data_IF_055123959358
#
_entry.id   IF_055123959358
#
_cell.length_a   1.000
_cell.length_b   1.000
_cell.length_c   1.000
_cell.angle_alpha   90.00
_cell.angle_beta   90.00
_cell.angle_gamma   90.00
#
_symmetry.space_group_name_H-M   'P 1'
#
loop_
_entity.id
_entity.type
_entity.pdbx_description
1 polymer ?
#
# COMPACT_ATOMS: atom_id res chain seq x y z
N UNK A 1 -32.53 -6.27 40.44
CA UNK A 1 -32.38 -6.99 39.35
C UNK A 1 -30.88 -7.67 39.76
N UNK A 2 -30.82 -8.95 40.78
CA UNK A 2 -30.49 -10.44 40.31
C UNK A 2 -28.60 -10.33 39.55
N UNK A 3 -27.97 -10.25 40.33
CA UNK A 3 -27.13 -11.23 41.02
C UNK A 3 -26.26 -11.99 39.85
N UNK A 4 -24.84 -12.25 41.00
CA UNK A 4 -24.05 -13.72 40.49
C UNK A 4 -23.19 -13.23 39.16
N UNK A 5 -21.97 -13.97 39.17
CA UNK A 5 -20.97 -14.95 40.54
C UNK A 5 -19.32 -14.39 40.06
N UNK A 6 -18.58 -14.51 40.42
CA UNK A 6 -17.92 -15.82 41.24
C UNK A 6 -17.21 -16.29 39.63
N UNK A 7 -15.66 -16.37 39.99
CA UNK A 7 -14.68 -17.22 41.07
C UNK A 7 -13.07 -17.25 39.92
N UNK A 8 -12.39 -17.27 41.24
CA UNK A 8 -11.00 -17.95 41.47
C UNK A 8 -9.95 -18.09 40.52
N UNK A 9 -8.71 -17.45 39.93
CA UNK A 9 -7.29 -17.78 41.00
C UNK A 9 -6.88 -18.58 39.98
N UNK A 10 -5.95 -18.55 39.59
CA UNK A 10 -4.83 -19.20 39.03
C UNK A 10 -3.76 -18.17 39.75
N UNK A 11 -3.05 -18.73 40.98
CA UNK A 11 -1.55 -19.05 41.21
C UNK A 11 -0.55 -18.21 40.60
N UNK A 12 -0.74 -17.20 41.89
CA UNK A 12 0.92 -16.56 42.39
C UNK A 12 1.59 -18.09 42.17
N UNK A 13 2.27 -18.21 41.43
CA UNK A 13 3.22 -19.12 41.06
C UNK A 13 4.42 -18.11 41.67
N UNK A 14 5.11 -17.72 43.31
CA UNK A 14 6.14 -17.70 43.86
C UNK A 14 7.49 -18.31 43.32
N UNK A 15 8.13 -18.38 41.95
CA UNK A 15 9.63 -18.95 41.97
C UNK A 15 10.19 -17.81 42.42
N UNK A 16 10.32 -17.29 44.20
CA UNK A 16 11.82 -16.94 44.46
C UNK A 16 12.75 -18.13 43.90
N UNK A 17 13.83 -17.67 42.64
CA UNK A 17 14.93 -18.59 42.44
C UNK A 17 15.87 -16.68 42.60
N UNK A 18 16.90 -16.64 43.74
CA UNK A 18 17.98 -15.83 43.81
C UNK A 18 18.83 -16.50 42.69
N UNK A 19 18.99 -15.65 42.02
CA UNK A 19 20.01 -15.52 40.78
C UNK A 19 19.23 -15.16 39.28
N UNK A 20 19.64 -14.43 38.33
CA UNK A 20 20.46 -13.46 38.29
C UNK A 20 19.90 -12.45 37.93
N UNK A 21 20.69 -10.98 38.29
CA UNK A 21 20.27 -9.83 38.74
C UNK A 21 20.04 -9.16 37.75
N UNK A 22 20.10 -10.00 35.89
CA UNK A 22 20.11 -9.61 34.70
C UNK A 22 18.90 -9.24 33.69
N UNK A 23 17.51 -10.08 34.23
CA UNK A 23 16.33 -9.87 33.48
C UNK A 23 15.31 -8.61 33.78
N UNK A 24 15.42 -8.39 34.76
CA UNK A 24 15.14 -6.93 35.46
C UNK A 24 15.63 -5.49 34.05
N UNK A 25 17.22 -5.42 34.22
CA UNK A 25 17.87 -4.58 33.99
C UNK A 25 17.16 -4.63 31.92
N UNK A 26 17.24 -6.09 31.81
CA UNK A 26 17.16 -5.84 29.83
C UNK A 26 15.50 -5.57 30.03
N UNK A 27 14.39 -5.89 30.64
CA UNK A 27 12.95 -5.49 30.72
C UNK A 27 13.20 -3.97 31.11
N UNK A 28 14.01 -3.32 31.84
CA UNK A 28 13.56 -1.93 31.75
C UNK A 28 14.03 -1.13 30.68
N UNK A 29 15.73 -1.90 29.70
CA UNK A 29 16.01 -1.39 28.87
C UNK A 29 15.09 -1.46 27.93
N UNK A 30 14.42 -2.71 27.71
CA UNK A 30 13.58 -2.78 26.32
C UNK A 30 12.51 -1.77 26.69
N UNK A 31 12.07 -1.88 27.54
CA UNK A 31 10.72 -0.48 27.94
C UNK A 31 11.31 0.85 27.38
N UNK A 32 12.69 1.14 28.02
CA UNK A 32 13.08 2.84 27.53
C UNK A 32 13.60 2.81 25.95
N UNK A 33 13.97 1.76 25.69
CA UNK A 33 13.94 1.65 23.76
C UNK A 33 12.67 1.66 23.00
N UNK A 34 11.30 1.40 23.40
CA UNK A 34 10.13 0.99 23.27
C UNK A 34 9.44 2.77 24.10
N UNK A 35 9.90 3.23 24.79
CA UNK A 35 9.29 4.56 24.99
C UNK A 35 10.27 5.51 24.06
N UNK A 36 11.42 5.15 24.00
CA UNK A 36 12.28 6.54 23.15
C UNK A 36 11.83 6.12 21.53
N UNK A 37 11.47 5.48 20.76
CA UNK A 37 10.89 4.89 19.59
C UNK A 37 9.27 5.11 19.41
N UNK A 38 8.56 5.28 20.62
CA UNK A 38 7.01 6.15 20.76
C UNK A 38 7.22 7.37 20.48
N UNK A 39 8.35 8.14 21.43
CA UNK A 39 8.61 9.76 21.14
C UNK A 39 9.37 10.12 19.51
N UNK A 40 9.84 9.16 19.35
CA UNK A 40 10.46 9.61 17.56
C UNK A 40 9.29 9.32 16.94
N UNK A 41 8.10 8.20 16.98
CA UNK A 41 6.39 7.74 16.43
C UNK A 41 6.29 9.31 16.74
N UNK A 42 5.98 9.89 18.05
CA UNK A 42 4.90 11.12 18.61
C UNK A 42 5.77 12.09 17.96
N UNK A 43 7.10 12.85 17.46
CA UNK A 43 7.48 13.61 17.14
C UNK A 43 7.09 13.72 15.44
N UNK A 44 7.27 12.15 14.97
CA UNK A 44 6.58 12.27 13.32
C UNK A 44 5.10 13.02 14.01
N UNK A 45 4.37 12.63 14.40
CA UNK A 45 2.85 12.71 14.89
C UNK A 45 2.23 14.66 14.89
N UNK A 46 3.69 14.79 15.30
CA UNK A 46 3.44 16.49 15.87
C UNK A 46 3.99 17.30 14.17
N UNK A 47 4.70 16.80 13.57
CA UNK A 47 4.95 17.28 12.41
C UNK A 47 3.55 17.19 11.00
N UNK A 48 2.52 15.84 11.25
CA UNK A 48 1.51 15.40 10.73
C UNK A 48 0.46 16.22 11.20
N UNK A 49 0.32 16.72 12.69
CA UNK A 49 -1.10 17.11 13.18
C UNK A 49 -1.08 18.72 13.08
N UNK A 50 -0.39 19.48 11.91
CA UNK A 50 -0.66 20.41 11.61
C UNK A 50 -0.79 20.73 10.61
N UNK A 51 -1.23 19.73 9.50
CA UNK A 51 -2.02 19.94 8.20
C UNK A 51 -3.24 19.14 8.32
N UNK A 52 -4.41 20.06 8.89
CA UNK A 52 -5.46 19.69 7.97
C UNK A 52 -4.86 20.62 6.76
N UNK A 53 -4.52 19.90 5.53
CA UNK A 53 -4.49 20.40 4.28
C UNK A 53 -3.48 19.83 3.03
N UNK A 54 -4.54 19.45 2.23
CA UNK A 54 -3.85 18.80 0.81
C UNK A 54 -2.05 19.27 0.80
N UNK A 55 -1.64 17.52 0.48
CA UNK A 55 -0.88 17.30 -0.27
C UNK A 55 -0.88 18.14 -1.72
N UNK A 56 -0.51 19.26 -1.69
CA UNK A 56 -0.83 19.72 -3.25
C UNK A 56 0.70 20.86 -3.82
N UNK A 57 1.68 20.21 -4.32
CA UNK A 57 1.85 21.43 -4.90
C UNK A 57 3.60 20.51 -6.29
N UNK A 58 2.96 19.85 -7.63
CA UNK A 58 3.28 20.81 -8.65
C UNK A 58 2.02 21.13 -9.11
N UNK A 59 0.76 22.10 -9.01
CA UNK A 59 0.32 22.83 -9.43
C UNK A 59 1.11 23.53 -10.35
N UNK A 60 1.12 22.81 -11.25
CA UNK A 60 1.40 23.67 -12.87
C UNK A 60 -0.21 23.43 -13.32
N UNK A 61 -1.31 24.36 -13.16
CA UNK A 61 -2.39 24.59 -13.31
C UNK A 61 -2.55 24.20 -15.34
N UNK A 62 -2.69 23.01 -15.42
CA UNK A 62 -3.24 22.23 -16.79
C UNK A 62 -3.80 21.13 -15.97
N UNK A 63 -5.06 21.47 -15.84
CA UNK A 63 -6.14 20.48 -15.44
C UNK A 63 -5.98 18.90 -16.77
N UNK A 64 -5.22 18.60 -16.72
CA UNK A 64 -4.61 17.62 -17.73
C UNK A 64 -4.35 16.26 -16.77
N UNK A 65 -4.63 15.16 -17.55
CA UNK A 65 -4.19 13.84 -16.96
C UNK A 65 -3.20 13.41 -17.45
N UNK A 66 -1.87 12.86 -17.05
CA UNK A 66 -0.65 12.38 -17.65
C UNK A 66 -0.84 11.45 -19.11
N UNK A 67 -0.38 11.45 -20.05
CA UNK A 67 -0.15 11.04 -21.03
C UNK A 67 0.57 9.63 -21.06
N UNK A 68 1.51 9.68 -19.62
CA UNK A 68 1.89 8.22 -19.75
C UNK A 68 1.71 8.16 -18.45
N UNK A 69 1.65 6.57 -17.51
CA UNK A 69 2.20 6.23 -16.05
C UNK A 69 2.94 5.03 -16.25
N UNK A 70 3.46 4.48 -14.73
CA UNK A 70 3.48 3.19 -14.72
C UNK A 70 3.16 2.64 -13.95
N UNK A 71 3.80 0.95 -13.74
CA UNK A 71 2.95 0.13 -12.94
C UNK A 71 2.58 1.08 -11.53
N UNK A 72 1.23 0.20 -11.38
CA UNK A 72 0.79 0.58 -10.21
C UNK A 72 -0.99 0.49 -10.23
N UNK A 73 -1.60 0.59 -9.57
CA UNK A 73 -3.05 0.79 -9.59
C UNK A 73 -3.48 2.55 -9.59
N UNK A 74 -4.30 2.66 -11.10
CA UNK A 74 -4.99 4.06 -11.28
C UNK A 74 -6.33 4.03 -11.87
N UNK A 75 -7.30 4.97 -10.80
CA UNK A 75 -8.38 5.45 -11.21
C UNK A 75 -9.11 6.11 -12.08
N UNK A 76 -9.53 5.54 -12.96
CA UNK A 76 -10.24 6.45 -14.24
C UNK A 76 -10.86 7.46 -14.06
N UNK A 77 -10.50 8.65 -14.92
CA UNK A 77 -11.13 10.31 -14.25
C UNK A 77 -10.49 10.82 -13.36
N UNK A 78 -9.97 10.46 -12.37
CA UNK A 78 -9.31 10.73 -11.30
C UNK A 78 -7.86 10.70 -11.64
N UNK A 79 -6.89 9.94 -11.52
CA UNK A 79 -5.45 9.89 -11.88
C UNK A 79 -5.22 9.93 -13.27
N UNK A 80 -5.89 9.62 -14.26
CA UNK A 80 -5.92 9.03 -15.44
C UNK A 80 -6.86 9.27 -16.31
N UNK A 81 -7.01 9.52 -17.84
CA UNK A 81 -8.34 9.64 -18.57
C UNK A 81 -8.14 7.91 -19.28
N UNK A 82 -9.69 7.96 -19.56
CA UNK A 82 -9.85 6.75 -20.17
C UNK A 82 -9.26 7.13 -21.82
N UNK A 83 -8.75 5.59 -22.36
CA UNK A 83 -8.33 5.91 -23.85
C UNK A 83 -7.33 4.59 -23.82
N UNK A 84 -6.62 4.45 -24.92
CA UNK A 84 -6.13 3.21 -25.24
C UNK A 84 -4.41 3.84 -25.32
N UNK A 85 -3.77 2.82 -24.49
CA UNK A 85 -2.62 3.28 -24.01
C UNK A 85 -1.69 1.01 -24.36
N UNK A 86 -0.69 2.04 -24.79
CA UNK A 86 0.10 1.27 -25.07
C UNK A 86 1.62 1.03 -23.67
N UNK A 87 1.61 0.01 -23.26
CA UNK A 87 3.12 -0.61 -22.86
C UNK A 87 4.30 -1.61 -23.93
N UNK A 88 5.13 -0.84 -24.18
CA UNK A 88 6.30 -1.11 -25.19
C UNK A 88 7.30 -2.28 -24.13
N UNK A 89 7.88 -3.04 -24.78
CA UNK A 89 8.62 -4.26 -24.07
C UNK A 89 9.89 -3.10 -24.62
N UNK A 90 10.69 -3.08 -23.47
CA UNK A 90 11.86 -2.60 -23.85
C UNK A 90 12.61 -4.13 -24.32
N UNK A 91 13.21 -4.34 -25.80
CA UNK A 91 14.11 -5.09 -26.25
C UNK A 91 15.26 -5.78 -25.72
N UNK A 92 16.12 -4.66 -24.90
CA UNK A 92 17.26 -4.70 -24.08
C UNK A 92 17.31 -5.64 -22.85
N UNK A 93 15.68 -5.40 -22.34
CA UNK A 93 15.33 -6.00 -21.11
C UNK A 93 15.58 -7.93 -21.14
N UNK A 94 16.40 -8.25 -20.06
CA UNK A 94 16.40 -9.32 -20.36
C UNK A 94 15.68 -10.44 -20.30
N UNK A 95 15.36 -11.73 -20.44
CA UNK A 95 14.48 -12.63 -20.52
C UNK A 95 13.57 -12.77 -19.47
N UNK A 96 14.34 -12.34 -18.34
CA UNK A 96 13.69 -12.75 -17.12
C UNK A 96 13.44 -11.38 -15.94
N UNK A 97 12.74 -10.16 -17.02
CA UNK A 97 12.39 -9.40 -16.46
C UNK A 97 10.65 -9.75 -16.58
N UNK A 98 9.90 -9.68 -15.14
CA UNK A 98 8.72 -9.70 -15.12
C UNK A 98 8.06 -9.57 -16.52
N UNK A 99 6.98 -10.75 -16.74
CA UNK A 99 5.83 -10.16 -17.58
C UNK A 99 4.85 -9.22 -17.12
N UNK A 100 4.64 -8.39 -18.56
CA UNK A 100 3.77 -7.59 -18.32
C UNK A 100 1.91 -7.83 -17.96
N UNK A 101 1.69 -7.77 -16.59
CA UNK A 101 0.38 -8.14 -16.42
C UNK A 101 -0.46 -7.03 -16.46
N UNK A 102 -1.55 -7.05 -16.68
CA UNK A 102 -2.31 -5.57 -16.02
C UNK A 102 -3.82 -6.02 -15.79
N UNK A 103 -4.80 -5.23 -15.82
CA UNK A 103 -6.43 -5.56 -15.78
C UNK A 103 -7.17 -4.39 -15.68
N UNK A 104 -8.17 -4.78 -16.05
CA UNK A 104 -9.25 -3.50 -15.98
C UNK A 104 -10.18 -3.85 -14.95
N UNK A 105 -10.59 -3.03 -13.91
CA UNK A 105 -11.12 -3.15 -13.22
C UNK A 105 -12.66 -2.37 -12.82
N UNK A 106 -13.58 -2.80 -12.57
CA UNK A 106 -14.94 -2.27 -12.13
C UNK A 106 -14.98 -2.06 -10.81
N UNK A 107 -14.19 -2.22 -9.81
CA UNK A 107 -13.89 -1.77 -8.55
C UNK A 107 -12.60 -1.96 -7.85
N UNK A 108 -12.03 -1.28 -6.99
CA UNK A 108 -10.30 -0.97 -6.11
C UNK A 108 -10.94 -1.52 -5.14
N UNK A 109 -11.37 -2.26 -4.52
CA UNK A 109 -11.93 -3.05 -3.35
C UNK A 109 -10.71 -4.46 -4.00
N UNK A 110 -9.89 -4.98 -4.81
CA UNK A 110 -8.65 -5.89 -4.79
C UNK A 110 -9.17 -7.32 -4.75
N UNK A 111 -10.81 -7.76 -5.58
CA UNK A 111 -11.12 -8.62 -5.27
C UNK A 111 -11.25 -9.39 -6.89
N UNK A 112 -10.97 -10.32 -6.94
CA UNK A 112 -11.37 -10.94 -8.83
C UNK A 112 -12.45 -11.42 -9.26
N UNK A 113 -13.38 -10.50 -8.70
CA UNK A 113 -14.65 -10.19 -9.22
C UNK A 113 -14.68 -9.09 -9.46
N UNK A 114 -13.88 -7.81 -9.08
CA UNK A 114 -13.97 -6.52 -10.02
C UNK A 114 -12.55 -6.24 -10.97
N UNK A 115 -12.47 -7.50 -11.57
CA UNK A 115 -11.39 -7.70 -12.49
C UNK A 115 -12.93 -7.70 -13.61
N UNK A 116 -12.53 -6.63 -14.53
CA UNK A 116 -13.52 -6.92 -16.20
C UNK A 116 -12.84 -7.50 -17.34
N UNK A 117 -11.50 -7.47 -17.40
CA UNK A 117 -10.50 -8.19 -18.77
C UNK A 117 -9.30 -8.10 -17.66
N UNK A 118 -8.29 -9.07 -18.03
CA UNK A 118 -6.57 -9.11 -17.71
C UNK A 118 -6.06 -9.56 -18.79
N UNK A 119 -4.85 -9.16 -19.06
CA UNK A 119 -3.82 -10.01 -20.02
C UNK A 119 -2.54 -9.81 -19.49
N UNK A 120 -1.53 -10.85 -19.44
CA UNK A 120 -0.32 -11.28 -19.23
C UNK A 120 0.70 -11.40 -20.79
N UNK A 121 1.77 -11.09 -20.99
CA UNK A 121 2.56 -10.78 -22.58
C UNK A 121 4.18 -10.31 -21.31
N UNK A 122 4.92 -11.25 -22.24
CA UNK A 122 5.91 -10.58 -22.71
C UNK A 122 6.61 -9.57 -23.80
N UNK A 123 5.61 -8.85 -24.33
CA UNK A 123 5.71 -8.43 -25.68
C UNK A 123 5.29 -6.87 -25.38
N UNK A 124 4.46 -6.42 -26.57
CA UNK A 124 3.65 -5.06 -26.39
C UNK A 124 2.58 -5.29 -26.06
N UNK A 125 2.21 -4.23 -24.81
CA UNK A 125 0.61 -4.69 -24.45
C UNK A 125 0.07 -3.30 -24.78
N UNK A 126 -1.62 -3.80 -25.43
CA UNK A 126 -1.84 -2.19 -25.85
C UNK A 126 -3.33 -2.42 -25.01
N UNK A 127 -4.16 -1.70 -24.46
CA UNK A 127 -4.93 -1.51 -23.88
C UNK A 127 -6.09 -0.80 -24.10
N UNK A 128 -7.00 -0.83 -24.52
CA UNK A 128 -8.39 0.22 -24.33
C UNK A 128 -9.19 0.32 -22.46
N UNK A 129 -8.76 1.62 -22.41
CA UNK A 129 -9.38 1.35 -20.69
C UNK A 129 -10.90 2.65 -20.88
N UNK A 130 -11.79 1.82 -20.96
CA UNK A 130 -13.14 2.51 -21.25
C UNK A 130 -13.36 3.52 -19.71
N UNK A 131 -14.17 4.70 -20.39
CA UNK A 131 -14.81 5.73 -19.32
C UNK A 131 -14.97 5.47 -18.09
N UNK A 132 -16.20 3.98 -18.38
CA UNK A 132 -16.87 3.26 -17.30
C UNK A 132 -15.90 2.39 -16.13
N UNK A 133 -14.87 1.68 -16.52
CA UNK A 133 -13.66 1.32 -16.24
C UNK A 133 -13.28 2.57 -14.17
N UNK A 134 -13.74 1.44 -13.35
CA UNK A 134 -13.43 2.28 -12.07
C UNK A 134 -11.70 2.57 -12.01
N UNK A 135 -10.93 1.10 -12.68
CA UNK A 135 -9.35 1.58 -12.35
C UNK A 135 -8.77 0.51 -13.23
N UNK A 136 -7.23 1.01 -13.64
CA UNK A 136 -6.74 0.33 -14.08
C UNK A 136 -5.50 -0.24 -13.01
N UNK A 137 -4.83 -1.61 -13.26
CA UNK A 137 -4.15 -1.93 -12.54
C UNK A 137 -2.85 -2.88 -13.19
N UNK A 138 -1.28 -3.11 -13.01
CA UNK A 138 -0.44 -3.50 -13.87
C UNK A 138 0.55 -3.53 -12.98
N UNK A 139 1.51 -4.78 -12.97
CA UNK A 139 2.56 -5.23 -12.35
C UNK A 139 3.69 -5.67 -14.07
N UNK A 140 4.84 -5.13 -13.86
CA UNK A 140 6.02 -5.84 -14.56
C UNK A 140 5.71 -5.35 -15.93
N UNK A 141 5.10 -4.33 -16.24
CA UNK A 141 4.86 -3.83 -17.33
C UNK A 141 5.79 -2.16 -17.48
N UNK A 142 6.29 -2.00 -19.06
CA UNK A 142 7.19 -1.02 -19.01
C UNK A 142 5.94 0.18 -19.07
N UNK A 143 6.64 1.71 -19.27
CA UNK A 143 5.97 2.72 -19.10
C UNK A 143 4.22 2.36 -20.28
N UNK A 144 3.32 2.26 -19.51
CA UNK A 144 2.40 2.72 -20.07
C UNK A 144 1.85 4.38 -21.38
N UNK A 145 2.29 4.67 -22.29
CA UNK A 145 1.66 5.68 -22.67
C UNK A 145 0.42 5.69 -23.79
N UNK A 146 -0.87 6.81 -23.42
CA UNK A 146 -1.10 7.02 -24.61
C UNK A 146 -1.29 7.00 -26.13
N UNK A 147 -1.90 6.23 -27.26
CA UNK A 147 -1.69 6.50 -28.46
C UNK A 147 -2.93 7.32 -28.66
#
# INVERSE_FOLDING_TARGET
MKFLSAALITLGLLISLAGCSDSNDQIAKLQAELDAANAELAALEAEETGSTSSGGKQKNETNQFPLSFGSGTWEIGVDIEAGTYVSRRDDSAPYNNPFCSWERLRGLGGTISETITAGLTDGNAIVKIEPDDAGFTSIGCETWVRR
#
